data_IF_807876915095
#
_entry.id   IF_807876915095
#
_cell.length_a   1.000
_cell.length_b   1.000
_cell.length_c   1.000
_cell.angle_alpha   90.00
_cell.angle_beta   90.00
_cell.angle_gamma   90.00
#
_symmetry.space_group_name_H-M   'P 1'
#
loop_
_entity.id
_entity.type
_entity.pdbx_description
1 polymer ?
#
# COMPACT_ATOMS: atom_id res chain seq x y z
N UNK A 1 12.59 -3.70 -18.13
CA UNK A 1 12.43 -4.55 -17.11
C UNK A 1 12.61 -5.40 -17.05
N UNK A 2 13.24 -6.80 -16.84
CA UNK A 2 12.85 -8.09 -17.00
C UNK A 2 12.41 -8.49 -15.40
N UNK A 3 11.29 -8.62 -15.21
CA UNK A 3 10.43 -8.97 -14.55
C UNK A 3 10.25 -10.16 -13.68
N UNK A 4 11.49 -11.12 -13.27
CA UNK A 4 11.80 -12.13 -12.47
C UNK A 4 11.31 -11.76 -11.18
N UNK A 5 9.59 -11.64 -11.17
CA UNK A 5 8.95 -11.03 -10.19
C UNK A 5 8.12 -12.36 -9.40
N UNK A 6 8.29 -13.02 -8.27
CA UNK A 6 7.43 -14.23 -7.18
C UNK A 6 6.45 -14.42 -8.04
N UNK A 7 5.88 -15.69 -7.72
CA UNK A 7 4.34 -16.01 -8.33
C UNK A 7 3.69 -15.29 -7.83
N UNK A 8 2.83 -13.96 -8.52
CA UNK A 8 1.87 -13.84 -8.48
C UNK A 8 0.02 -14.78 -7.74
N UNK A 9 0.27 -15.57 -8.39
CA UNK A 9 -0.99 -16.63 -8.61
C UNK A 9 -1.80 -16.60 -7.18
N UNK A 10 -1.00 -16.80 -6.07
CA UNK A 10 -1.81 -16.67 -5.00
C UNK A 10 -2.64 -15.38 -4.28
N UNK A 11 -2.21 -14.19 -5.43
CA UNK A 11 -2.81 -12.87 -5.41
C UNK A 11 -4.50 -13.65 -6.13
N UNK A 12 -4.45 -13.71 -7.43
CA UNK A 12 -5.42 -14.39 -8.37
C UNK A 12 -6.50 -15.15 -7.68
N UNK A 13 -5.68 -16.34 -7.16
CA UNK A 13 -6.06 -17.85 -6.30
C UNK A 13 -6.99 -16.70 -4.74
N UNK A 14 -6.42 -16.10 -4.08
CA UNK A 14 -7.15 -15.87 -3.21
C UNK A 14 -9.10 -15.15 -3.28
N UNK A 15 -9.90 -15.40 -2.35
CA UNK A 15 -11.15 -15.11 -2.42
C UNK A 15 -11.75 -13.18 -2.08
N UNK A 16 -10.73 -12.76 -2.53
CA UNK A 16 -10.85 -11.36 -2.33
C UNK A 16 -11.51 -10.48 -3.61
N UNK A 17 -12.13 -9.67 -3.49
CA UNK A 17 -12.62 -9.06 -4.78
C UNK A 17 -11.19 -8.57 -5.84
N UNK A 18 -11.98 -8.62 -6.64
CA UNK A 18 -10.94 -8.11 -8.02
C UNK A 18 -10.32 -6.89 -7.67
N UNK A 19 -10.74 -5.86 -7.16
CA UNK A 19 -10.49 -4.25 -7.17
C UNK A 19 -9.06 -4.45 -6.19
N UNK A 20 -9.07 -5.45 -5.18
CA UNK A 20 -8.17 -5.45 -4.33
C UNK A 20 -6.76 -6.54 -4.94
N UNK A 21 -7.28 -7.43 -5.75
CA UNK A 21 -6.24 -7.93 -6.84
C UNK A 21 -4.99 -7.35 -7.28
N UNK A 22 -6.12 -6.34 -8.23
CA UNK A 22 -5.44 -5.55 -8.76
C UNK A 22 -4.50 -4.52 -8.03
N UNK A 23 -5.49 -3.59 -7.10
CA UNK A 23 -4.09 -3.10 -6.20
C UNK A 23 -3.26 -4.11 -5.85
N UNK A 24 -3.15 -5.10 -5.15
CA UNK A 24 -2.00 -5.81 -4.67
C UNK A 24 -1.30 -6.39 -5.09
N UNK A 25 -1.54 -6.94 -6.73
CA UNK A 25 -0.60 -6.79 -7.88
C UNK A 25 0.19 -5.49 -8.48
N UNK A 26 -0.31 -4.65 -8.10
CA UNK A 26 0.06 -2.81 -8.16
C UNK A 26 0.96 -2.46 -7.04
N UNK A 27 0.65 -2.90 -6.15
CA UNK A 27 1.62 -3.41 -4.79
C UNK A 27 3.14 -3.92 -5.07
N UNK A 28 2.90 -4.70 -5.43
CA UNK A 28 4.32 -5.65 -5.46
C UNK A 28 5.09 -4.96 -6.34
N UNK A 29 4.40 -4.80 -7.37
CA UNK A 29 4.99 -4.04 -8.70
C UNK A 29 5.80 -2.77 -8.63
N UNK A 30 5.26 -1.64 -7.23
CA UNK A 30 5.79 -0.41 -7.02
C UNK A 30 5.17 -0.17 -7.77
N UNK A 31 4.01 0.03 -8.04
CA UNK A 31 2.76 0.51 -9.61
C UNK A 31 1.49 1.76 -8.87
N UNK A 32 2.19 1.46 -7.36
CA UNK A 32 1.06 2.34 -7.28
C UNK A 32 1.15 3.95 -7.21
N UNK A 33 0.23 5.01 -6.97
CA UNK A 33 0.59 6.39 -7.45
C UNK A 33 1.17 7.08 -5.96
N UNK A 34 2.13 5.90 -5.71
CA UNK A 34 2.26 6.89 -4.05
C UNK A 34 3.87 8.42 -4.54
N UNK A 35 4.09 8.87 -4.27
CA UNK A 35 4.63 10.21 -4.76
C UNK A 35 6.30 10.38 -4.77
N UNK A 36 6.85 9.20 -4.55
CA UNK A 36 7.74 8.53 -5.42
C UNK A 36 8.07 8.29 -6.92
N UNK A 37 6.99 7.18 -7.09
CA UNK A 37 6.44 7.12 -8.50
C UNK A 37 5.53 8.46 -9.30
N UNK A 38 5.17 9.30 -8.62
CA UNK A 38 4.55 10.26 -9.39
C UNK A 38 5.61 11.61 -9.26
N UNK A 39 6.85 11.60 -8.55
CA UNK A 39 8.04 11.93 -8.99
C UNK A 39 8.78 11.16 -9.98
N UNK A 40 8.65 10.42 -10.31
CA UNK A 40 9.28 9.33 -11.64
C UNK A 40 8.39 9.75 -12.80
N UNK A 41 7.03 10.40 -12.84
CA UNK A 41 6.56 10.81 -14.10
C UNK A 41 6.95 12.25 -13.79
N UNK A 42 7.56 12.74 -13.36
CA UNK A 42 7.66 14.36 -13.69
C UNK A 42 6.69 15.27 -12.84
N UNK A 43 5.84 14.60 -11.77
CA UNK A 43 5.21 15.57 -10.67
C UNK A 43 6.23 16.33 -10.11
N UNK A 44 5.74 17.63 -10.01
CA UNK A 44 6.54 18.67 -9.28
C UNK A 44 6.04 19.04 -7.66
N UNK A 45 6.00 17.57 -7.22
CA UNK A 45 5.57 18.06 -5.80
C UNK A 45 6.65 17.62 -4.96
N UNK A 46 6.31 17.43 -3.66
CA UNK A 46 7.23 16.89 -2.59
C UNK A 46 7.06 15.54 -2.70
N UNK A 47 8.28 14.70 -2.33
CA UNK A 47 8.10 13.56 -2.61
C UNK A 47 8.28 13.09 -0.93
N UNK A 48 7.82 13.49 -0.12
CA UNK A 48 7.67 13.20 1.49
C UNK A 48 6.35 12.63 1.91
N UNK A 49 6.23 11.79 2.89
CA UNK A 49 5.46 10.97 2.79
C UNK A 49 3.82 11.91 3.53
N UNK A 50 3.03 11.84 3.20
CA UNK A 50 1.64 12.36 3.96
C UNK A 50 1.46 12.38 5.52
N UNK A 51 2.12 11.05 5.97
CA UNK A 51 2.21 10.36 7.57
C UNK A 51 3.44 11.18 8.27
N UNK A 52 4.39 11.16 7.80
CA UNK A 52 6.10 11.46 8.18
C UNK A 52 6.69 12.10 7.08
N UNK A 53 7.83 12.62 7.90
CA UNK A 53 8.39 13.48 7.28
C UNK A 53 9.68 12.94 6.16
N UNK A 54 9.72 11.56 6.11
CA UNK A 54 10.89 10.81 5.03
C UNK A 54 10.18 10.81 3.43
N UNK A 55 11.04 9.91 2.91
CA UNK A 55 10.55 9.53 1.69
C UNK A 55 9.40 8.77 1.12
N UNK A 56 8.34 9.07 0.37
CA UNK A 56 7.09 8.41 0.41
C UNK A 56 7.67 7.05 -0.89
N UNK A 57 7.65 5.90 0.09
CA UNK A 57 8.11 4.82 -1.58
C UNK A 57 6.91 3.70 -1.08
N UNK A 58 5.97 2.65 -1.68
CA UNK A 58 5.01 1.58 -1.59
C UNK A 58 5.60 0.98 -0.41
N UNK A 59 7.02 0.81 0.16
CA UNK A 59 7.52 -0.04 0.81
C UNK A 59 7.54 0.74 2.43
N UNK A 60 7.73 2.09 2.10
CA UNK A 60 7.42 3.01 3.37
C UNK A 60 5.84 3.52 4.19
N UNK A 61 5.25 3.69 3.12
CA UNK A 61 3.70 4.19 3.26
C UNK A 61 3.03 2.73 3.97
N UNK A 62 3.14 1.51 3.59
CA UNK A 62 3.19 0.57 3.83
C UNK A 62 3.16 -0.28 5.35
N UNK A 63 4.81 -0.10 5.16
CA UNK A 63 4.96 -0.64 6.06
C UNK A 63 5.93 -0.30 7.30
N UNK A 64 6.86 0.51 6.80
CA UNK A 64 7.95 1.47 7.36
C UNK A 64 7.62 2.22 8.03
N UNK A 65 6.83 3.05 7.76
CA UNK A 65 6.01 4.69 7.87
C UNK A 65 5.48 4.34 8.93
N UNK A 66 6.17 5.25 10.29
CA UNK A 66 5.74 4.82 11.60
C UNK A 66 3.73 4.67 12.16
N UNK A 67 3.25 5.55 11.15
CA UNK A 67 1.89 5.70 11.27
C UNK A 67 1.47 3.98 10.68
N UNK A 68 1.64 3.50 9.30
CA UNK A 68 1.78 1.97 9.11
C UNK A 68 1.92 0.93 10.01
N UNK A 69 3.19 0.81 10.69
CA UNK A 69 3.51 0.44 12.14
C UNK A 69 2.72 0.11 13.26
N UNK A 70 2.12 1.04 13.26
CA UNK A 70 0.72 1.65 14.51
C UNK A 70 -0.20 0.69 14.03
N UNK A 71 -0.47 0.78 12.56
CA UNK A 71 -1.94 0.55 12.53
C UNK A 71 -1.30 -0.95 12.78
N UNK A 72 -0.78 -1.69 11.77
CA UNK A 72 -0.13 -3.26 11.66
C UNK A 72 -0.40 -3.51 13.19
N UNK A 73 0.50 -3.27 14.31
CA UNK A 73 0.36 -3.55 15.64
C UNK A 73 -1.45 -3.45 16.11
N UNK A 74 -1.87 -2.18 16.05
CA UNK A 74 -3.49 -2.42 16.01
C UNK A 74 -4.11 -3.44 16.03
N UNK A 75 -3.95 -3.64 14.30
CA UNK A 75 -4.88 -4.55 13.94
C UNK A 75 -4.78 -5.94 14.09
N UNK A 76 -2.82 -6.12 14.34
CA UNK A 76 -2.57 -7.50 14.85
C UNK A 76 -2.75 -7.83 16.01
N UNK A 77 -3.42 -6.90 16.90
CA UNK A 77 -3.55 -6.48 18.44
C UNK A 77 -5.24 -7.51 18.29
N UNK A 78 -6.42 -6.80 17.36
CA UNK A 78 -7.78 -7.22 17.09
C UNK A 78 -7.57 -8.28 16.42
N UNK A 79 -7.28 -8.69 15.59
CA UNK A 79 -6.94 -10.10 14.34
C UNK A 79 -6.18 -11.29 15.05
N UNK A 80 -6.53 -12.01 15.81
CA UNK A 80 -5.60 -13.14 16.47
C UNK A 80 -5.71 -14.28 15.69
N UNK A 81 -6.56 -14.16 14.57
CA UNK A 81 -7.02 -15.49 13.89
C UNK A 81 -6.03 -15.88 12.14
N UNK A 82 -4.93 -16.63 11.92
CA UNK A 82 -4.27 -16.60 10.94
C UNK A 82 -4.95 -16.71 9.59
N UNK A 83 -6.19 -16.70 9.70
CA UNK A 83 -7.11 -16.96 8.17
C UNK A 83 -7.68 -15.64 7.71
N UNK A 84 -7.63 -14.57 9.06
CA UNK A 84 -7.94 -13.34 8.06
C UNK A 84 -6.92 -12.54 7.80
N UNK A 85 -5.94 -13.02 8.18
CA UNK A 85 -4.68 -12.73 7.79
C UNK A 85 -4.67 -11.73 6.32
N UNK A 86 -5.10 -12.48 5.08
CA UNK A 86 -4.87 -12.01 3.84
C UNK A 86 -6.20 -10.68 3.78
N UNK A 87 -7.26 -11.46 4.45
CA UNK A 87 -8.26 -10.39 3.99
C UNK A 87 -8.04 -8.89 4.54
N UNK A 88 -7.43 -9.08 6.04
CA UNK A 88 -7.67 -8.18 6.51
C UNK A 88 -6.23 -7.10 6.23
N UNK A 89 -5.31 -7.47 5.95
CA UNK A 89 -4.09 -6.77 5.48
C UNK A 89 -4.36 -6.32 4.12
N UNK A 90 -5.43 -6.62 3.26
CA UNK A 90 -5.89 -6.66 1.87
C UNK A 90 -6.61 -4.83 2.21
N UNK A 91 -7.83 -5.14 2.91
CA UNK A 91 -8.27 -4.41 3.46
C UNK A 91 -7.78 -3.07 4.46
N UNK A 92 -7.07 -3.22 5.50
CA UNK A 92 -6.21 -2.13 5.71
C UNK A 92 -4.83 -1.40 4.52
N UNK A 93 -4.20 -2.15 3.77
CA UNK A 93 -3.71 -1.52 2.39
C UNK A 93 -4.70 -0.59 1.75
N UNK A 94 -6.17 -1.46 1.49
CA UNK A 94 -7.12 -0.40 0.73
C UNK A 94 -7.89 1.05 1.79
N UNK A 95 -7.33 0.77 2.80
CA UNK A 95 -7.79 1.65 3.67
C UNK A 95 -6.64 2.86 3.50
N UNK A 96 -5.24 2.38 4.03
CA UNK A 96 -4.38 3.32 3.75
C UNK A 96 -3.74 4.28 2.75
N UNK A 97 -4.50 3.79 1.39
CA UNK A 97 -4.50 3.88 0.07
C UNK A 97 -5.69 5.06 0.23
N UNK A 98 -6.66 4.88 0.20
CA UNK A 98 -7.78 5.78 0.57
C UNK A 98 -6.93 6.82 1.12
N UNK A 99 -7.21 6.82 2.35
CA UNK A 99 -6.43 7.79 3.70
C UNK A 99 -5.41 9.13 2.98
N UNK A 100 -4.27 7.96 2.15
CA UNK A 100 -3.12 8.59 1.48
C UNK A 100 -3.63 9.40 0.05
N UNK A 101 -4.70 8.78 -0.65
CA UNK A 101 -5.05 9.17 -2.28
C UNK A 101 -6.04 11.36 -1.72
N UNK A 102 -6.54 10.21 -0.24
CA UNK A 102 -7.11 11.68 0.19
C UNK A 102 -6.73 12.72 0.37
N UNK A 103 -5.59 12.75 1.33
CA UNK A 103 -4.34 13.59 1.32
C UNK A 103 -3.70 14.50 0.51
N UNK A 104 -3.24 13.45 -0.67
CA UNK A 104 -2.67 13.75 -1.34
C UNK A 104 -3.39 14.79 -2.79
N UNK A 105 -4.58 14.26 -2.64
CA UNK A 105 -5.49 14.85 -4.11
C UNK A 105 -6.59 15.70 -3.68
N UNK A 106 -7.08 15.35 -2.56
CA UNK A 106 -8.66 16.51 -2.05
C UNK A 106 -7.98 17.37 -1.00
N UNK A 107 -6.61 17.91 -0.83
CA UNK A 107 -5.73 18.90 -0.48
C UNK A 107 -5.84 20.07 -1.48
N UNK A 108 -6.65 19.66 -2.59
CA UNK A 108 -5.77 20.80 -3.74
C UNK A 108 -7.44 21.81 -4.39
#
# INVERSE_FOLDING_TARGET
KNVRGCDYKWIWESKIPLKIQIFLWQLFQDAILTRDVMSRRKWAGNSTCSFCSERETSQHLFFTCPVARIMWRTVGCVLDEEKFYTFGLAAMCWAMWNCHNKATFESK
#
